data_IF_544721041448
#
_entry.id   IF_544721041448
#
_cell.length_a   1.000
_cell.length_b   1.000
_cell.length_c   1.000
_cell.angle_alpha   90.00
_cell.angle_beta   90.00
_cell.angle_gamma   90.00
#
_symmetry.space_group_name_H-M   'P 1'
#
loop_
_entity.id
_entity.type
_entity.pdbx_description
1 polymer ?
#
# COMPACT_ATOMS: atom_id res chain seq x y z
N UNK A 1 -24.72 -9.78 44.81
CA UNK A 1 -25.18 -10.75 44.44
C UNK A 1 -23.76 -11.82 44.06
N UNK A 2 -22.83 -12.08 44.45
CA UNK A 2 -21.76 -12.99 44.53
C UNK A 2 -22.02 -14.12 44.03
N UNK A 3 -20.94 -14.76 43.15
CA UNK A 3 -20.64 -16.12 42.52
C UNK A 3 -21.03 -16.52 41.19
N UNK A 4 -20.33 -17.06 40.51
CA UNK A 4 -18.90 -17.86 40.57
C UNK A 4 -18.36 -18.32 39.24
N UNK A 5 -16.70 -18.25 39.22
CA UNK A 5 -15.92 -19.29 38.86
C UNK A 5 -16.05 -20.22 38.79
N UNK A 6 -15.85 -21.11 37.14
CA UNK A 6 -15.05 -22.07 36.63
C UNK A 6 -14.84 -22.36 35.59
N UNK A 7 -14.14 -22.39 34.72
CA UNK A 7 -12.64 -23.19 34.35
C UNK A 7 -13.64 -25.08 33.20
N UNK A 8 -12.55 -24.74 32.28
CA UNK A 8 -12.28 -25.81 31.24
C UNK A 8 -12.91 -26.91 31.86
N UNK A 9 -12.96 -27.64 30.52
CA UNK A 9 -13.03 -29.47 30.46
C UNK A 9 -12.51 -29.67 29.10
N UNK A 10 -11.53 -29.97 29.34
CA UNK A 10 -10.47 -30.54 27.97
C UNK A 10 -11.12 -31.84 27.87
N UNK A 11 -11.69 -32.33 26.69
CA UNK A 11 -12.19 -33.88 26.59
C UNK A 11 -11.40 -34.73 25.56
N UNK A 12 -10.13 -35.34 25.24
CA UNK A 12 -9.65 -35.98 24.27
C UNK A 12 -9.31 -37.54 24.74
N UNK A 13 -9.32 -38.33 23.97
CA UNK A 13 -9.24 -40.16 24.15
C UNK A 13 -10.54 -40.61 23.91
N UNK A 14 -11.11 -41.48 22.59
CA UNK A 14 -9.93 -42.04 22.03
C UNK A 14 -10.09 -42.86 21.03
N UNK A 15 -9.26 -43.26 19.62
CA UNK A 15 -9.38 -44.27 18.95
C UNK A 15 -10.32 -45.66 18.85
N UNK A 16 -10.40 -45.92 17.46
CA UNK A 16 -10.37 -46.94 16.88
C UNK A 16 -11.48 -47.09 15.78
N UNK A 17 -10.53 -47.28 14.17
CA UNK A 17 -11.68 -48.14 13.12
C UNK A 17 -11.10 -47.48 11.79
N UNK A 18 -10.40 -48.04 11.63
CA UNK A 18 -9.78 -48.27 9.86
C UNK A 18 -10.24 -49.42 8.89
N UNK A 19 -11.05 -49.22 8.13
CA UNK A 19 -11.84 -49.83 6.73
C UNK A 19 -11.75 -48.22 5.63
N UNK A 20 -11.65 -49.29 5.00
CA UNK A 20 -11.38 -48.55 3.55
C UNK A 20 -12.47 -48.04 2.94
N UNK A 21 -13.00 -46.78 2.65
CA UNK A 21 -14.04 -46.53 1.78
C UNK A 21 -13.42 -45.20 0.67
N UNK A 22 -13.37 -45.23 -0.34
CA UNK A 22 -13.51 -44.36 -1.18
C UNK A 22 -14.11 -43.33 -1.76
N UNK A 23 -14.08 -42.23 -0.92
CA UNK A 23 -15.09 -41.19 -0.55
C UNK A 23 -14.43 -39.67 -1.42
N UNK A 24 -14.48 -40.16 -2.69
CA UNK A 24 -14.66 -38.80 -3.74
C UNK A 24 -14.34 -37.33 -3.04
N UNK A 25 -13.38 -36.74 -3.38
CA UNK A 25 -12.59 -35.54 -3.07
C UNK A 25 -13.66 -34.83 -3.59
N UNK A 26 -14.27 -33.64 -3.03
CA UNK A 26 -14.55 -33.07 -3.07
C UNK A 26 -13.66 -31.59 -3.93
N UNK A 27 -13.97 -31.31 -4.67
CA UNK A 27 -13.03 -30.10 -5.93
C UNK A 27 -13.34 -29.03 -4.50
N UNK A 28 -12.57 -28.47 -3.57
CA UNK A 28 -12.44 -27.06 -3.12
C UNK A 28 -11.31 -26.55 -4.16
N UNK A 29 -11.85 -25.53 -4.89
CA UNK A 29 -11.19 -24.86 -5.73
C UNK A 29 -10.08 -23.67 -4.60
N UNK A 30 -8.66 -24.14 -4.58
CA UNK A 30 -8.08 -23.56 -3.71
C UNK A 30 -8.36 -21.55 -4.52
N UNK A 31 -8.42 -20.77 -3.57
CA UNK A 31 -8.48 -18.96 -3.76
C UNK A 31 -7.28 -19.07 -5.14
N UNK A 32 -7.49 -19.06 -6.17
CA UNK A 32 -7.11 -18.58 -7.22
C UNK A 32 -5.91 -17.65 -6.93
N UNK A 33 -4.58 -18.47 -7.14
CA UNK A 33 -3.51 -17.54 -7.21
C UNK A 33 -3.70 -17.05 -8.19
N UNK A 34 -3.08 -15.40 -8.09
CA UNK A 34 -3.23 -14.45 -8.78
C UNK A 34 -1.86 -14.72 -9.98
N UNK A 35 -2.91 -14.76 -11.66
CA UNK A 35 -2.24 -15.24 -12.90
C UNK A 35 -0.48 -15.17 -13.02
N UNK A 36 0.11 -15.62 -12.82
CA UNK A 36 1.73 -14.68 -13.15
C UNK A 36 1.60 -13.97 -14.01
N UNK A 37 2.84 -12.85 -14.29
CA UNK A 37 2.39 -11.48 -15.18
C UNK A 37 3.43 -11.85 -16.41
N UNK A 38 3.14 -12.05 -18.03
CA UNK A 38 3.55 -12.02 -18.75
C UNK A 38 4.68 -11.12 -18.93
N UNK A 39 5.70 -11.12 -19.01
CA UNK A 39 7.02 -9.67 -19.84
C UNK A 39 6.18 -8.76 -20.23
N UNK A 40 5.27 -8.59 -20.73
CA UNK A 40 4.43 -7.71 -21.67
C UNK A 40 3.67 -6.51 -20.60
N UNK A 41 3.16 -7.84 -19.66
CA UNK A 41 2.06 -7.52 -18.35
C UNK A 41 2.79 -6.40 -17.33
N UNK A 42 4.15 -7.17 -17.35
CA UNK A 42 4.64 -6.50 -16.09
C UNK A 42 5.35 -5.04 -16.51
N UNK A 43 5.65 -4.84 -17.99
CA UNK A 43 5.88 -3.55 -18.74
C UNK A 43 4.32 -2.39 -18.44
N UNK A 44 3.62 -3.07 -18.67
CA UNK A 44 1.93 -2.54 -18.40
C UNK A 44 1.78 -1.91 -16.77
N UNK A 45 2.17 -2.85 -16.16
CA UNK A 45 1.99 -2.72 -14.76
C UNK A 45 3.07 -1.68 -14.41
N UNK A 46 4.58 -1.78 -14.56
CA UNK A 46 5.44 -0.83 -14.10
C UNK A 46 4.71 0.74 -14.91
N UNK A 47 4.17 0.53 -16.12
CA UNK A 47 4.01 1.88 -16.47
C UNK A 47 2.75 2.76 -16.38
N UNK A 48 1.69 1.82 -15.52
CA UNK A 48 0.75 2.79 -14.66
C UNK A 48 1.45 2.92 -13.25
N UNK A 49 2.08 2.04 -12.97
CA UNK A 49 2.36 2.37 -11.08
C UNK A 49 3.55 3.98 -11.40
N UNK A 50 4.22 4.14 -12.56
CA UNK A 50 5.02 5.03 -12.85
C UNK A 50 4.11 6.48 -12.83
N UNK A 51 2.81 6.16 -13.15
CA UNK A 51 2.09 7.79 -12.76
C UNK A 51 1.50 8.45 -11.97
N UNK A 52 2.19 7.33 -10.76
CA UNK A 52 1.91 7.79 -9.41
C UNK A 52 3.55 7.95 -8.64
N UNK A 53 4.37 7.81 -9.22
CA UNK A 53 5.69 8.14 -8.94
C UNK A 53 5.91 8.98 -8.22
N UNK A 54 5.23 10.33 -8.27
CA UNK A 54 5.53 11.06 -6.97
C UNK A 54 5.24 10.82 -5.65
N UNK A 55 4.57 9.85 -5.41
CA UNK A 55 4.27 8.90 -4.33
C UNK A 55 5.28 8.43 -3.63
N UNK A 56 6.59 8.10 -4.17
CA UNK A 56 7.59 7.55 -3.87
C UNK A 56 8.59 8.49 -3.28
N UNK A 57 9.26 8.03 -1.97
CA UNK A 57 9.86 8.75 -0.70
C UNK A 57 9.13 8.34 0.51
N UNK A 58 10.09 9.65 1.34
CA UNK A 58 9.41 9.66 2.77
C UNK A 58 9.20 11.31 3.04
N UNK A 59 7.68 10.55 4.15
CA UNK A 59 7.00 11.76 3.99
C UNK A 59 6.61 11.99 5.34
N UNK A 60 6.51 13.11 5.80
CA UNK A 60 6.90 13.52 7.69
C UNK A 60 4.99 14.22 7.95
N UNK A 61 4.01 13.72 7.91
CA UNK A 61 2.76 14.17 7.94
C UNK A 61 2.15 14.44 9.33
N UNK A 62 1.22 15.23 9.38
CA UNK A 62 0.32 15.56 10.57
C UNK A 62 -1.10 15.21 9.55
N UNK A 63 -1.36 14.38 10.93
CA UNK A 63 -2.57 13.58 10.77
C UNK A 63 -3.59 14.51 11.48
N UNK A 64 -4.61 14.77 11.45
CA UNK A 64 -5.67 15.73 12.03
C UNK A 64 -7.17 15.15 11.75
N UNK A 65 -7.67 14.35 12.84
CA UNK A 65 -9.77 14.36 13.17
C UNK A 65 -10.29 14.56 13.85
N UNK A 66 -11.47 15.15 13.57
CA UNK A 66 -13.00 15.97 14.29
C UNK A 66 -12.92 14.91 15.25
N UNK A 67 -13.33 15.13 16.62
CA UNK A 67 -14.23 14.39 17.37
C UNK A 67 -14.82 15.18 17.88
N UNK A 68 -16.05 15.36 18.05
CA UNK A 68 -17.05 16.34 17.77
C UNK A 68 -16.44 17.28 18.20
N UNK A 69 -16.58 18.41 18.63
CA UNK A 69 -15.70 19.82 18.71
C UNK A 69 -14.39 19.69 19.01
N UNK A 70 -13.63 18.75 19.35
CA UNK A 70 -12.02 18.59 19.26
C UNK A 70 -11.42 18.08 17.99
N UNK A 71 -10.47 18.75 17.81
CA UNK A 71 -9.39 18.28 16.61
C UNK A 71 -8.23 17.87 17.70
N UNK A 72 -8.24 16.17 17.55
CA UNK A 72 -7.20 15.36 17.57
C UNK A 72 -6.32 15.56 16.51
N UNK A 73 -4.74 15.70 17.11
CA UNK A 73 -3.59 15.88 16.13
C UNK A 73 -2.97 14.44 16.12
N UNK A 74 -1.85 14.29 15.17
CA UNK A 74 -1.64 13.12 15.32
C UNK A 74 0.11 13.28 14.47
N UNK A 75 1.43 12.67 14.46
CA UNK A 75 2.70 12.79 13.68
C UNK A 75 2.44 11.35 12.70
N UNK A 76 2.62 11.54 11.88
CA UNK A 76 2.81 9.89 10.84
C UNK A 76 3.81 10.15 10.32
N UNK A 77 4.54 9.42 9.69
CA UNK A 77 5.86 9.00 9.29
C UNK A 77 5.54 8.27 8.24
N UNK A 78 5.40 8.45 6.49
CA UNK A 78 4.89 7.29 5.59
C UNK A 78 6.04 7.57 4.34
N UNK A 79 6.47 5.77 4.09
CA UNK A 79 7.47 6.01 3.51
C UNK A 79 6.92 4.88 2.21
N UNK A 80 6.84 5.32 1.27
CA UNK A 80 7.02 4.62 -0.10
C UNK A 80 7.25 3.99 -1.09
N UNK A 81 7.84 2.92 -1.62
CA UNK A 81 8.56 2.70 -2.48
C UNK A 81 8.48 1.09 -2.94
N UNK A 82 8.87 1.04 -4.35
CA UNK A 82 8.70 0.32 -5.44
C UNK A 82 9.36 -0.89 -4.72
N UNK A 83 8.55 -2.69 -5.05
CA UNK A 83 9.15 -3.71 -4.56
C UNK A 83 8.86 -4.05 -6.56
N UNK A 84 10.19 -4.74 -6.21
CA UNK A 84 10.52 -5.84 -7.27
C UNK A 84 10.74 -6.73 -6.92
N UNK A 85 9.65 -8.16 -6.96
CA UNK A 85 10.03 -9.54 -6.94
C UNK A 85 9.33 -10.72 -7.81
N UNK A 86 10.30 -11.10 -8.46
CA UNK A 86 10.48 -11.20 -9.74
C UNK A 86 9.28 -10.54 -11.05
N UNK A 87 8.20 -11.41 -11.27
CA UNK A 87 7.19 -10.50 -12.00
C UNK A 87 6.16 -9.98 -11.38
N UNK A 88 6.51 -9.87 -9.77
CA UNK A 88 5.59 -9.04 -8.62
C UNK A 88 6.15 -7.63 -8.94
N UNK A 89 5.41 -6.74 -9.65
CA UNK A 89 5.73 -5.06 -9.49
C UNK A 89 4.69 -4.26 -8.77
N UNK A 90 5.15 -3.44 -7.74
CA UNK A 90 4.33 -3.11 -6.69
C UNK A 90 4.83 -2.36 -6.37
N UNK A 91 4.22 -1.00 -5.26
CA UNK A 91 4.81 0.13 -4.50
C UNK A 91 4.21 -0.24 -3.48
N UNK A 92 5.08 -0.44 -1.97
CA UNK A 92 4.90 -0.53 -0.98
C UNK A 92 4.26 0.82 -0.08
N UNK A 93 3.55 0.91 0.67
CA UNK A 93 3.58 1.67 1.62
C UNK A 93 3.52 1.58 3.13
N UNK A 94 4.48 1.71 4.09
CA UNK A 94 4.89 1.56 5.61
C UNK A 94 4.66 3.15 6.03
N UNK A 95 3.86 2.45 7.44
CA UNK A 95 3.41 3.39 7.51
C UNK A 95 4.32 3.77 9.83
N UNK A 96 4.85 4.63 9.75
CA UNK A 96 5.58 4.54 11.12
C UNK A 96 6.21 3.39 11.16
N UNK A 97 7.25 2.94 10.27
CA UNK A 97 7.95 1.26 10.92
C UNK A 97 7.10 0.51 11.69
N UNK A 98 5.80 0.31 10.70
CA UNK A 98 4.69 -0.52 11.25
C UNK A 98 3.86 -0.05 12.72
N UNK A 99 4.33 1.05 12.89
CA UNK A 99 3.80 1.46 14.50
C UNK A 99 2.64 3.14 13.81
N UNK A 100 1.92 2.77 12.98
CA UNK A 100 1.25 4.35 12.48
C UNK A 100 -0.03 3.95 12.93
N UNK A 101 -0.68 5.09 12.71
CA UNK A 101 -1.99 5.62 13.62
C UNK A 101 -2.79 4.57 13.99
N UNK A 102 -3.65 4.26 12.28
CA UNK A 102 -4.84 3.76 11.72
C UNK A 102 -4.24 2.36 10.85
N UNK A 103 -2.52 2.67 10.36
CA UNK A 103 -2.04 1.13 9.29
C UNK A 103 -1.40 1.24 9.52
N UNK A 104 -0.25 -0.04 9.44
CA UNK A 104 0.98 -0.18 9.69
C UNK A 104 1.67 -0.64 8.08
N UNK A 105 0.78 -0.36 7.00
CA UNK A 105 1.68 -1.20 5.54
C UNK A 105 0.77 -1.33 4.60
N UNK A 106 1.13 -0.82 3.61
CA UNK A 106 -0.01 -0.89 2.36
C UNK A 106 1.04 -1.44 1.30
N UNK A 107 0.41 -2.26 0.31
CA UNK A 107 0.76 -2.52 -1.37
C UNK A 107 -0.02 -2.20 -2.17
N UNK A 108 0.39 -1.48 -3.06
CA UNK A 108 -0.48 -0.92 -4.05
C UNK A 108 0.26 -1.70 -5.57
N UNK A 109 -0.68 -2.32 -6.20
CA UNK A 109 -0.71 -2.75 -7.09
C UNK A 109 -1.31 -2.47 -8.33
N UNK A 110 -1.51 -2.92 -9.42
CA UNK A 110 -2.27 -2.24 -10.87
C UNK A 110 -3.05 -3.81 -11.64
N UNK A 111 -4.30 -3.56 -11.43
CA UNK A 111 -4.51 -4.77 -12.20
C UNK A 111 -5.30 -4.59 -13.64
N UNK A 112 -4.37 -5.04 -14.85
CA UNK A 112 -4.43 -4.49 -16.15
C UNK A 112 -6.14 -4.91 -16.75
N UNK A 113 -6.66 -6.06 -16.19
CA UNK A 113 -8.11 -6.60 -16.55
C UNK A 113 -9.26 -5.41 -16.12
N UNK A 114 -9.36 -4.76 -14.94
CA UNK A 114 -9.85 -3.69 -14.17
C UNK A 114 -9.23 -2.35 -15.02
N UNK A 115 -8.25 -1.68 -15.43
CA UNK A 115 -7.62 -0.70 -15.32
C UNK A 115 -7.95 -0.03 -14.31
N UNK A 116 -7.38 -0.78 -13.48
CA UNK A 116 -7.23 -0.10 -11.41
C UNK A 116 -6.42 -0.35 -11.08
N UNK A 117 -6.04 1.07 -9.99
CA UNK A 117 -5.07 0.54 -8.63
C UNK A 117 -6.01 -0.55 -7.95
N UNK A 118 -4.92 -1.02 -7.26
CA UNK A 118 -5.73 -1.70 -6.03
C UNK A 118 -4.57 -1.59 -5.08
N UNK A 119 -4.97 -1.25 -4.07
CA UNK A 119 -4.37 -0.66 -2.56
C UNK A 119 -5.17 -1.75 -1.21
N UNK A 120 -4.11 -2.28 -0.87
CA UNK A 120 -4.41 -2.90 0.23
C UNK A 120 -3.57 -2.48 1.71
N UNK A 121 -4.37 -1.92 2.19
CA UNK A 121 -3.68 -1.67 3.51
C UNK A 121 -3.99 -2.66 4.45
N UNK A 122 -2.60 -2.88 5.32
CA UNK A 122 -2.94 -3.29 6.78
C UNK A 122 -3.03 -2.80 7.83
N UNK A 123 -4.67 -2.69 8.61
CA UNK A 123 -4.60 -2.30 9.27
C UNK A 123 -3.99 -2.58 10.89
N UNK A 124 -4.09 -1.64 12.43
CA UNK A 124 -3.40 -1.63 13.18
C UNK A 124 -3.83 -3.09 13.98
N UNK A 125 -5.27 -3.37 13.57
CA UNK A 125 -5.82 -5.00 14.33
C UNK A 125 -5.58 -5.99 13.00
N UNK A 126 -4.50 -5.90 12.51
CA UNK A 126 -3.79 -6.46 11.16
C UNK A 126 -4.93 -7.13 10.47
N UNK A 127 -6.00 -6.51 10.07
CA UNK A 127 -7.35 -6.53 9.35
C UNK A 127 -6.44 -5.87 8.12
N UNK A 128 -7.12 -6.46 6.94
CA UNK A 128 -6.41 -6.01 5.23
C UNK A 128 -8.37 -5.54 4.80
N UNK A 129 -7.64 -3.95 4.31
CA UNK A 129 -8.58 -3.12 3.95
C UNK A 129 -8.10 -2.52 1.99
N UNK A 130 -8.73 -3.62 1.28
CA UNK A 130 -8.68 -3.33 0.04
C UNK A 130 -9.81 -2.49 -0.97
N UNK A 131 -8.77 -1.52 -0.99
CA UNK A 131 -9.23 -0.24 -2.43
C UNK A 131 -9.27 -0.58 -3.69
N UNK A 132 -10.50 -0.14 -4.23
CA UNK A 132 -9.72 -0.10 -5.84
C UNK A 132 -10.33 1.22 -6.39
N UNK A 133 -9.36 1.34 -7.36
CA UNK A 133 -9.22 3.29 -7.83
C UNK A 133 -9.24 3.36 -9.33
N UNK A 134 -8.81 4.55 -9.45
CA UNK A 134 -8.42 5.13 -10.69
C UNK A 134 -6.94 6.59 -10.03
N UNK A 135 -5.98 6.67 -11.43
CA UNK A 135 -5.20 7.42 -10.97
C UNK A 135 -6.26 8.70 -11.64
N UNK A 136 -5.47 10.69 -10.65
CA UNK A 136 -6.27 11.15 -11.71
C UNK A 136 -5.48 11.74 -12.96
N UNK A 137 -6.34 12.99 -13.59
CA UNK A 137 -5.61 13.35 -14.09
C UNK A 137 -4.12 13.79 -14.21
N UNK A 138 -4.22 15.02 -12.92
CA UNK A 138 -2.89 15.50 -12.30
C UNK A 138 -2.07 14.38 -11.84
N UNK A 139 -2.19 13.36 -11.95
CA UNK A 139 -1.96 12.30 -10.47
C UNK A 139 -2.30 12.40 -9.72
N UNK A 140 -1.88 11.57 -8.70
CA UNK A 140 -2.81 10.99 -7.29
C UNK A 140 -3.90 9.91 -7.55
N UNK A 141 -4.14 9.23 -6.62
CA UNK A 141 -4.91 8.23 -6.84
C UNK A 141 -6.52 8.49 -5.84
N UNK A 142 -7.33 8.19 -5.87
CA UNK A 142 -9.00 7.69 -5.37
C UNK A 142 -9.30 6.33 -5.57
N UNK A 143 -9.27 6.44 -4.75
CA UNK A 143 -9.83 4.45 -4.35
C UNK A 143 -10.93 4.62 -3.00
N UNK A 144 -11.61 3.45 -3.40
CA UNK A 144 -12.96 3.31 -2.48
C UNK A 144 -13.08 1.57 -1.95
N UNK A 145 -13.60 1.49 -1.09
CA UNK A 145 -14.03 0.37 -0.39
C UNK A 145 -15.27 0.10 0.29
N UNK A 146 -16.00 -0.54 -0.61
CA UNK A 146 -17.55 -0.73 0.54
C UNK A 146 -17.39 -1.99 1.29
N UNK A 147 -17.82 -2.01 2.86
CA UNK A 147 -17.60 -2.89 3.72
C UNK A 147 -19.33 -3.51 3.62
N UNK A 148 -18.82 -4.74 3.40
CA UNK A 148 -20.25 -5.95 3.29
C UNK A 148 -20.93 -5.86 4.13
N UNK A 149 -20.51 -5.46 5.54
CA UNK A 149 -21.27 -6.21 6.86
C UNK A 149 -22.74 -4.70 7.27
N UNK A 150 -21.46 -3.29 6.92
CA UNK A 150 -22.26 -2.18 7.45
C UNK A 150 -22.91 -1.32 6.18
N UNK A 151 -22.22 -2.21 4.76
CA UNK A 151 -22.68 -1.19 3.90
C UNK A 151 -21.90 0.11 3.76
N UNK A 152 -21.27 0.40 4.55
CA UNK A 152 -20.40 1.78 4.29
C UNK A 152 -19.17 1.95 3.32
N UNK A 153 -19.37 2.96 2.58
CA UNK A 153 -18.51 2.93 1.90
C UNK A 153 -17.14 4.46 1.89
N UNK A 154 -15.77 3.63 1.97
CA UNK A 154 -14.55 4.23 2.64
C UNK A 154 -14.25 4.64 1.07
N UNK A 155 -13.82 6.12 1.48
CA UNK A 155 -12.66 6.36 0.02
C UNK A 155 -11.38 7.35 0.75
N UNK A 156 -10.21 6.54 0.00
CA UNK A 156 -9.05 7.46 -0.03
C UNK A 156 -8.52 7.48 -0.95
N UNK A 157 -8.74 9.75 -0.71
CA UNK A 157 -7.85 10.05 -1.82
C UNK A 157 -6.38 10.48 -1.24
N UNK A 158 -5.37 10.47 -2.39
CA UNK A 158 -3.75 10.78 -2.28
C UNK A 158 -3.44 11.35 -3.43
N UNK A 159 -2.85 12.60 -2.83
CA UNK A 159 -2.22 13.64 -3.67
C UNK A 159 -0.91 13.89 -3.42
N UNK A 160 -0.36 14.21 -4.37
CA UNK A 160 1.32 15.09 -4.26
C UNK A 160 0.73 16.55 -4.80
N UNK A 161 0.81 17.41 -4.07
CA UNK A 161 0.90 19.08 -4.41
C UNK A 161 2.55 20.05 -4.33
N UNK A 162 2.77 21.59 -4.90
CA UNK A 162 3.86 21.78 -4.84
C UNK A 162 4.88 21.34 -5.61
N UNK A 163 4.43 20.49 -6.77
CA UNK A 163 5.46 20.07 -7.83
C UNK A 163 5.89 18.87 -6.92
N UNK A 164 5.61 17.89 -6.02
CA UNK A 164 5.58 16.46 -4.88
C UNK A 164 6.38 16.84 -4.21
N UNK A 165 6.66 17.71 -3.50
CA UNK A 165 7.11 18.15 -2.04
C UNK A 165 6.28 18.36 -1.16
N UNK A 166 5.04 18.23 -1.24
CA UNK A 166 3.50 17.93 -0.28
C UNK A 166 2.96 17.14 -0.68
N UNK A 167 2.32 16.38 0.11
CA UNK A 167 1.75 14.87 0.19
C UNK A 167 0.52 15.10 1.33
N UNK A 168 -1.00 14.87 0.46
CA UNK A 168 -1.85 15.05 1.01
C UNK A 168 -3.35 13.84 1.28
N UNK A 169 -3.27 13.05 1.93
CA UNK A 169 -4.19 11.77 2.35
C UNK A 169 -5.22 12.54 3.35
N UNK A 170 -6.80 12.30 2.43
CA UNK A 170 -8.14 12.36 2.89
C UNK A 170 -8.78 10.78 2.85
N UNK A 171 -9.23 10.76 4.43
CA UNK A 171 -10.03 9.31 4.38
C UNK A 171 -11.14 9.32 5.01
N UNK A 172 -12.30 9.31 4.14
CA UNK A 172 -13.89 9.69 4.35
C UNK A 172 -14.64 8.54 4.60
N UNK A 173 -15.41 8.71 4.91
CA UNK A 173 -17.03 7.88 5.26
C UNK A 173 -18.23 8.13 4.17
N UNK A 174 -18.76 7.20 3.46
CA UNK A 174 -20.23 7.37 3.55
C UNK A 174 -21.06 6.59 3.79
N UNK A 175 -22.17 6.92 4.95
CA UNK A 175 -22.00 5.53 5.71
C UNK A 175 -23.94 5.13 4.93
N UNK A 176 -23.84 3.60 5.42
CA UNK A 176 -24.50 2.76 4.47
C UNK A 176 -24.11 2.89 3.13
N UNK A 177 -23.44 4.13 2.31
CA UNK A 177 -23.19 3.81 1.08
C UNK A 177 -24.34 5.28 0.19
N UNK A 178 -24.26 5.36 1.44
CA UNK A 178 -25.77 6.92 0.76
C UNK A 178 -25.11 8.47 1.58
N UNK A 179 -25.95 9.02 0.75
CA UNK A 179 -25.37 10.26 1.38
C UNK A 179 -23.96 10.98 0.75
N UNK A 180 -24.02 12.09 1.40
CA UNK A 180 -22.40 12.68 1.21
C UNK A 180 -21.41 12.04 1.97
N UNK A 181 -19.95 11.91 1.88
CA UNK A 181 -18.99 11.22 2.50
C UNK A 181 -18.12 12.68 3.52
N UNK A 182 -18.41 12.26 5.05
CA UNK A 182 -18.11 12.73 5.65
C UNK A 182 -16.33 12.61 6.22
N UNK A 183 -15.63 13.65 6.02
CA UNK A 183 -14.04 13.43 6.84
C UNK A 183 -14.06 12.90 7.91
N UNK A 184 -13.65 11.21 7.64
CA UNK A 184 -12.58 10.60 8.96
C UNK A 184 -11.50 11.22 9.58
N UNK A 185 -10.78 11.19 8.70
CA UNK A 185 -9.53 11.92 9.08
C UNK A 185 -8.91 12.59 8.07
N UNK A 186 -7.61 13.30 8.01
CA UNK A 186 -6.90 13.59 6.74
C UNK A 186 -5.52 13.94 7.24
N UNK A 187 -4.06 13.39 6.56
CA UNK A 187 -3.11 14.17 6.28
C UNK A 187 -2.48 15.09 5.40
N UNK A 188 -1.18 15.72 6.39
CA UNK A 188 -0.84 16.80 5.28
C UNK A 188 0.72 17.07 5.61
N UNK A 189 1.60 16.83 4.48
CA UNK A 189 2.99 17.19 5.49
C UNK A 189 3.61 17.38 3.95
N UNK A 190 5.09 16.98 4.34
CA UNK A 190 6.29 17.66 3.28
C UNK A 190 7.22 16.29 2.40
N UNK A 191 7.45 15.99 2.06
CA UNK A 191 8.69 14.86 1.63
C UNK A 191 9.51 15.28 2.43
N UNK A 192 10.48 14.05 3.00
CA UNK A 192 11.79 14.39 3.83
C UNK A 192 12.80 15.28 2.83
N UNK A 193 13.69 15.89 3.33
CA UNK A 193 14.28 17.12 2.45
C UNK A 193 13.14 18.07 1.96
N UNK A 194 12.19 18.13 1.48
CA UNK A 194 11.83 19.23 0.70
C UNK A 194 11.45 20.86 1.55
N UNK A 195 11.87 21.61 0.78
CA UNK A 195 12.01 23.41 1.54
C UNK A 195 13.76 23.37 1.10
N UNK A 196 14.27 23.01 0.81
CA UNK A 196 15.57 23.52 -0.40
C UNK A 196 15.24 24.18 -1.43
N UNK A 197 16.72 25.18 -1.69
CA UNK A 197 16.30 25.51 -3.30
C UNK A 197 16.14 24.57 -4.18
N UNK A 198 15.26 24.90 -4.99
CA UNK A 198 14.76 23.49 -5.94
C UNK A 198 16.15 23.13 -7.34
N UNK A 199 17.34 22.00 -6.38
CA UNK A 199 17.94 21.17 -7.27
C UNK A 199 17.05 20.37 -8.01
N UNK A 200 17.18 20.32 -9.22
CA UNK A 200 16.43 19.26 -10.04
C UNK A 200 16.94 17.70 -9.66
N UNK A 201 16.68 17.11 -9.03
CA UNK A 201 17.00 15.48 -8.53
C UNK A 201 17.31 15.00 -9.56
N UNK A 202 18.13 14.34 -9.94
CA UNK A 202 18.69 13.44 -10.84
C UNK A 202 17.29 12.22 -11.37
N UNK A 203 17.29 11.69 -12.82
CA UNK A 203 16.40 10.79 -12.90
C UNK A 203 16.36 9.29 -12.26
N UNK A 204 15.93 8.93 -11.80
CA UNK A 204 15.89 7.33 -10.92
C UNK A 204 16.29 6.47 -12.46
N UNK A 205 17.57 5.54 -12.42
CA UNK A 205 17.51 4.93 -13.50
C UNK A 205 16.43 3.40 -13.47
N UNK A 206 16.29 3.34 -12.24
CA UNK A 206 15.05 1.97 -12.36
C UNK A 206 13.88 2.61 -12.85
N UNK A 207 13.24 3.65 -12.09
CA UNK A 207 11.46 3.81 -12.37
C UNK A 207 11.79 4.87 -13.16
N UNK A 208 12.37 6.02 -13.28
CA UNK A 208 11.96 7.45 -13.51
C UNK A 208 11.98 8.27 -12.60
N UNK A 209 11.59 8.20 -11.29
CA UNK A 209 11.28 8.91 -10.12
C UNK A 209 12.54 10.10 -9.65
N UNK A 210 12.30 10.88 -9.32
CA UNK A 210 13.18 12.18 -8.49
C UNK A 210 14.19 10.90 -7.76
N UNK A 211 15.55 10.95 -7.98
CA UNK A 211 16.46 10.02 -7.28
C UNK A 211 17.20 11.06 -6.12
N UNK A 212 17.15 9.83 -4.77
CA UNK A 212 17.62 10.50 -3.79
C UNK A 212 19.05 9.58 -2.96
N UNK A 213 19.25 8.83 -4.11
CA UNK A 213 20.44 8.01 -3.21
C UNK A 213 21.28 8.01 -4.67
N UNK A 214 22.41 7.47 -4.54
CA UNK A 214 23.74 7.10 -5.17
C UNK A 214 23.79 5.55 -5.05
N UNK A 215 24.01 4.85 -6.18
CA UNK A 215 24.47 4.19 -6.42
C UNK A 215 25.71 3.87 -7.27
N UNK A 216 27.31 2.71 -7.15
CA UNK A 216 27.96 2.53 -8.16
C UNK A 216 28.16 1.05 -8.50
N UNK A 217 28.43 1.19 -9.89
CA UNK A 217 28.63 -0.07 -10.70
C UNK A 217 29.56 0.08 -11.55
N UNK A 218 30.78 -0.55 -12.18
CA UNK A 218 31.41 -0.28 -12.99
C UNK A 218 32.14 0.54 -13.09
N UNK A 219 32.34 1.45 -11.42
CA UNK A 219 33.22 2.55 -11.22
C UNK A 219 32.64 3.87 -11.60
N UNK A 220 31.03 3.77 -11.98
CA UNK A 220 30.02 4.73 -12.58
C UNK A 220 29.22 4.90 -11.75
N UNK A 221 29.00 6.36 -11.23
CA UNK A 221 28.00 6.29 -9.93
C UNK A 221 26.13 6.66 -10.94
N UNK A 222 25.35 6.17 -10.49
CA UNK A 222 24.20 6.60 -11.09
C UNK A 222 23.05 6.31 -9.95
N UNK A 223 21.85 6.72 -10.25
CA UNK A 223 20.69 7.80 -8.59
C UNK A 223 19.61 6.47 -9.00
N UNK A 224 18.86 6.65 -7.99
CA UNK A 224 17.79 5.97 -7.37
C UNK A 224 17.11 6.66 -6.63
N UNK A 225 15.54 6.19 -6.36
CA UNK A 225 14.60 6.80 -5.75
C UNK A 225 14.17 6.03 -4.45
N UNK A 226 14.40 4.95 -4.26
CA UNK A 226 14.17 4.12 -3.17
C UNK A 226 14.95 2.97 -3.15
N UNK A 227 14.85 2.52 -1.57
CA UNK A 227 15.65 1.19 -1.42
C UNK A 227 14.89 -0.09 -2.20
N UNK A 228 14.03 0.02 -3.12
CA UNK A 228 13.48 -0.90 -3.90
C UNK A 228 14.43 -1.00 -5.08
N UNK A 229 14.54 0.32 -5.76
CA UNK A 229 15.60 0.59 -6.71
C UNK A 229 16.98 0.20 -6.72
N UNK A 230 17.19 0.65 -5.61
CA UNK A 230 18.85 0.61 -5.32
C UNK A 230 18.64 -1.08 -5.35
N UNK A 231 18.05 -1.82 -4.61
CA UNK A 231 17.87 -3.43 -4.58
C UNK A 231 17.69 -4.11 -6.00
N UNK A 232 17.03 -3.54 -6.79
CA UNK A 232 16.82 -4.12 -8.41
C UNK A 232 17.78 -3.54 -8.82
N UNK A 233 18.44 -2.66 -8.80
CA UNK A 233 19.81 -2.10 -9.41
C UNK A 233 20.63 -3.19 -8.75
N UNK A 234 21.18 -3.37 -8.17
CA UNK A 234 22.64 -4.32 -7.35
C UNK A 234 22.44 -5.95 -8.12
N UNK A 235 21.02 -6.19 -7.98
CA UNK A 235 20.60 -7.31 -8.73
C UNK A 235 20.72 -7.96 -10.04
N UNK A 236 20.29 -6.53 -10.54
CA UNK A 236 20.74 -6.43 -12.18
C UNK A 236 21.18 -5.17 -12.97
N UNK A 237 22.26 -5.24 -12.15
CA UNK A 237 23.23 -3.75 -13.07
C UNK A 237 23.41 -3.58 -14.14
N UNK A 238 23.41 -4.46 -15.19
CA UNK A 238 23.95 -4.50 -16.46
C UNK A 238 22.57 -4.25 -17.22
N UNK A 239 21.41 -4.19 -16.74
CA UNK A 239 20.10 -3.69 -17.46
C UNK A 239 19.85 -2.30 -17.29
N UNK A 240 20.59 -1.71 -16.05
CA UNK A 240 20.08 -0.51 -16.18
C UNK A 240 21.04 0.21 -16.24
N UNK A 241 22.52 0.34 -15.88
CA UNK A 241 23.74 0.66 -16.15
C UNK A 241 24.34 0.84 -17.57
N UNK A 242 23.82 1.54 -18.32
CA UNK A 242 24.00 1.71 -19.60
C UNK A 242 25.11 2.32 -19.81
#
# INVERSE_FOLDING_TARGET
>A
MFLRMTALTAMAVGMLGLAGGMAVSQDKKDPKEAPKLTPADVVKVKKALSEVQEFIGQWNLEGTQKDGAKTIAWKEKVSWGWKFKGDDVSINADFAEGKGKYFTSGNLRYDIAKKKYILSLTTVDKAEDVYEGVAGKDGGLKLERKDAKTGDVFRLTLNTLSEGDKFQVKFEKQEGGKGLYNNVFAMNGLKEGAGGVGVKKPECIVSGGAANMAVSFGGKTYYVCCTGCRDEFNANPKKYAK
#
